data_IF_847286121015
#
_entry.id   IF_847286121015
#
_cell.length_a   1.000
_cell.length_b   1.000
_cell.length_c   1.000
_cell.angle_alpha   90.00
_cell.angle_beta   90.00
_cell.angle_gamma   90.00
#
_symmetry.space_group_name_H-M   'P 1'
#
loop_
_entity.id
_entity.type
_entity.pdbx_description
1 polymer ?
#
# COMPACT_ATOMS: atom_id res chain seq x y z
N UNK A 1 -10.78 -4.09 4.44
CA UNK A 1 -11.74 -5.27 5.29
C UNK A 1 -11.58 -4.75 6.29
N UNK A 2 -10.72 -4.45 7.19
CA UNK A 2 -10.20 -3.82 8.19
C UNK A 2 -11.21 -2.15 8.68
N UNK A 3 -11.15 -1.65 7.44
CA UNK A 3 -11.62 -0.44 7.53
C UNK A 3 -13.27 -0.25 7.73
N UNK A 4 -13.59 -1.62 6.82
CA UNK A 4 -14.91 -1.88 6.78
C UNK A 4 -15.53 -2.46 8.04
N UNK A 5 -14.90 -3.15 8.71
CA UNK A 5 -14.87 -3.87 10.52
C UNK A 5 -14.99 -3.12 10.95
N UNK A 6 -14.01 -2.03 11.04
CA UNK A 6 -13.61 -1.02 11.79
C UNK A 6 -15.07 0.18 11.92
N UNK A 7 -15.38 0.01 10.31
CA UNK A 7 -16.52 1.24 10.09
C UNK A 7 -18.16 0.42 10.92
N UNK A 8 -18.05 -0.74 10.59
CA UNK A 8 -18.98 -1.30 11.07
C UNK A 8 -19.67 -1.68 12.24
N UNK A 9 -18.13 -1.78 13.63
CA UNK A 9 -18.12 -1.60 14.86
C UNK A 9 -17.85 -0.22 15.51
N UNK A 10 -18.27 0.94 14.70
CA UNK A 10 -18.49 1.93 14.90
C UNK A 10 -19.53 2.28 14.70
N UNK A 11 -20.36 2.26 13.86
CA UNK A 11 -21.23 1.72 13.13
C UNK A 11 -22.49 1.37 14.74
N UNK A 12 -22.01 0.23 14.93
CA UNK A 12 -23.22 -0.07 16.30
C UNK A 12 -22.70 -0.02 17.35
N UNK A 13 -21.46 0.81 17.93
CA UNK A 13 -21.01 1.42 18.99
C UNK A 13 -22.06 2.43 19.14
N UNK A 14 -22.15 3.61 17.93
CA UNK A 14 -23.23 4.89 17.52
C UNK A 14 -24.41 3.67 17.94
N UNK A 15 -24.78 3.26 17.49
CA UNK A 15 -26.24 2.85 17.56
C UNK A 15 -26.65 2.26 19.09
N UNK A 16 -25.73 1.64 19.73
CA UNK A 16 -25.99 1.24 21.06
C UNK A 16 -25.95 2.95 21.55
N UNK A 17 -25.26 3.42 21.51
CA UNK A 17 -24.80 4.64 22.23
C UNK A 17 -26.15 5.58 21.97
N UNK A 18 -26.86 5.67 20.45
CA UNK A 18 -28.27 6.27 20.11
C UNK A 18 -29.32 5.62 20.97
N UNK A 19 -29.43 4.23 21.50
CA UNK A 19 -30.09 3.46 22.03
C UNK A 19 -30.57 3.82 23.54
N UNK A 20 -29.07 3.79 24.02
CA UNK A 20 -28.90 4.00 25.57
C UNK A 20 -29.25 5.77 25.77
N UNK A 21 -28.90 6.81 24.77
CA UNK A 21 -29.31 8.16 24.70
C UNK A 21 -31.03 7.97 24.83
N UNK A 22 -31.34 7.36 24.05
CA UNK A 22 -32.96 7.06 24.51
C UNK A 22 -33.89 6.53 25.30
N UNK A 23 -33.14 5.88 25.88
CA UNK A 23 -33.67 4.99 26.75
C UNK A 23 -33.25 5.73 28.57
N UNK A 24 -32.21 6.69 28.16
CA UNK A 24 -31.63 7.68 29.47
C UNK A 24 -32.68 8.53 29.14
N UNK A 25 -33.87 8.61 30.06
CA UNK A 25 -34.64 9.72 31.11
C UNK A 25 -33.66 10.58 31.81
N UNK A 26 -32.98 11.30 31.09
CA UNK A 26 -32.39 12.46 32.16
C UNK A 26 -32.08 13.77 30.97
N UNK A 27 -32.78 14.93 31.30
CA UNK A 27 -32.70 16.51 30.84
C UNK A 27 -30.98 16.58 29.61
N UNK A 28 -31.65 17.87 28.83
CA UNK A 28 -31.08 17.68 27.48
C UNK A 28 -29.77 18.17 27.35
N UNK A 29 -29.05 18.47 28.60
CA UNK A 29 -27.59 18.42 28.79
C UNK A 29 -27.04 17.17 28.83
N UNK A 30 -27.53 16.07 29.51
CA UNK A 30 -26.97 14.85 29.98
C UNK A 30 -27.09 14.38 28.30
N UNK A 31 -27.74 14.19 27.17
CA UNK A 31 -28.02 13.79 26.51
C UNK A 31 -26.98 14.23 25.17
N UNK A 32 -26.61 15.76 25.30
CA UNK A 32 -25.29 16.44 24.64
C UNK A 32 -24.37 15.82 24.74
N UNK A 33 -24.42 15.30 25.89
CA UNK A 33 -23.13 15.35 26.51
C UNK A 33 -22.68 13.70 26.50
N UNK A 34 -23.25 12.72 26.37
CA UNK A 34 -23.49 11.28 25.98
C UNK A 34 -23.34 11.10 24.56
N UNK A 35 -23.92 11.65 23.30
CA UNK A 35 -23.69 11.87 22.10
C UNK A 35 -21.93 12.44 21.53
N UNK A 36 -21.67 13.52 22.29
CA UNK A 36 -20.00 13.72 22.37
C UNK A 36 -19.05 12.94 22.72
N UNK A 37 -19.49 12.26 23.93
CA UNK A 37 -18.99 11.06 24.40
C UNK A 37 -18.64 9.81 23.26
N UNK A 38 -19.70 9.73 22.80
CA UNK A 38 -19.86 8.30 22.21
C UNK A 38 -18.90 8.36 20.66
N UNK A 39 -19.30 9.86 20.10
CA UNK A 39 -18.74 10.50 19.09
C UNK A 39 -17.01 10.03 19.20
N UNK A 40 -16.40 10.14 20.32
CA UNK A 40 -14.82 10.12 20.69
C UNK A 40 -14.54 9.24 21.09
N UNK A 41 -15.34 8.26 21.58
CA UNK A 41 -15.15 6.98 21.85
C UNK A 41 -14.68 6.23 20.79
N UNK A 42 -16.08 6.61 19.54
CA UNK A 42 -15.53 5.48 18.44
C UNK A 42 -14.38 6.18 17.62
N UNK A 43 -14.27 7.70 17.76
CA UNK A 43 -13.15 7.87 17.03
C UNK A 43 -11.75 7.64 17.74
N UNK A 44 -11.52 7.17 19.45
CA UNK A 44 -10.16 6.89 19.60
C UNK A 44 -10.52 4.80 19.24
N UNK A 45 -11.43 4.29 19.52
CA UNK A 45 -11.48 2.86 18.70
C UNK A 45 -11.39 2.65 17.50
N UNK A 46 -11.44 3.73 16.30
CA UNK A 46 -11.24 4.11 14.63
C UNK A 46 -9.93 4.45 14.44
N UNK A 47 -9.15 5.22 15.73
CA UNK A 47 -7.62 5.85 15.38
C UNK A 47 -6.75 4.67 16.07
N UNK A 48 -7.01 3.72 17.23
CA UNK A 48 -6.41 2.75 18.03
C UNK A 48 -6.47 1.60 17.50
N UNK A 49 -7.12 0.89 16.21
CA UNK A 49 -7.49 -0.37 15.90
C UNK A 49 -6.53 -1.09 15.57
N UNK A 50 -5.42 -0.46 14.88
CA UNK A 50 -3.96 -1.11 14.28
C UNK A 50 -3.03 -1.05 14.96
N UNK A 51 -2.63 0.03 15.94
CA UNK A 51 -1.81 -0.40 17.07
C UNK A 51 -2.11 -1.06 17.91
N UNK A 52 -3.23 -1.16 18.34
CA UNK A 52 -4.25 -2.77 18.75
C UNK A 52 -3.90 -4.05 18.33
N UNK A 53 -4.53 -4.19 17.16
CA UNK A 53 -3.97 -5.52 16.47
C UNK A 53 -2.55 -5.47 16.30
N UNK A 54 -1.81 -4.79 16.17
CA UNK A 54 -0.01 -5.02 15.97
C UNK A 54 0.47 -5.72 17.30
N UNK A 55 -0.44 -5.18 18.55
CA UNK A 55 0.01 -5.93 19.94
C UNK A 55 -0.51 -7.48 20.24
N UNK A 56 -2.00 -7.30 19.04
CA UNK A 56 -2.10 -9.14 19.45
C UNK A 56 -2.64 -9.69 18.49
N UNK A 57 -1.64 -9.66 17.41
CA UNK A 57 -0.83 -10.31 16.05
C UNK A 57 -0.54 -10.19 15.74
N UNK A 58 0.38 -11.68 15.43
CA UNK A 58 2.18 -11.53 14.98
C UNK A 58 2.32 -12.19 13.52
N UNK A 59 2.16 -11.62 12.34
CA UNK A 59 2.33 -12.39 11.21
C UNK A 59 3.87 -12.72 11.22
N UNK A 60 4.14 -13.39 10.64
CA UNK A 60 5.41 -14.26 10.22
C UNK A 60 5.62 -13.62 8.49
N UNK A 61 4.60 -13.86 7.64
CA UNK A 61 4.92 -13.13 6.51
C UNK A 61 3.95 -11.88 5.88
N UNK A 62 4.29 -10.95 4.65
CA UNK A 62 3.74 -10.30 4.57
C UNK A 62 2.67 -10.51 4.07
N UNK A 63 2.15 -11.73 3.39
CA UNK A 63 0.84 -12.27 2.61
C UNK A 63 -0.22 -12.17 3.73
N UNK A 64 0.27 -12.91 5.01
CA UNK A 64 -0.94 -13.04 6.22
C UNK A 64 -1.37 -11.98 6.28
N UNK A 65 -0.39 -10.30 6.76
CA UNK A 65 -1.02 -9.20 6.78
C UNK A 65 -1.66 -8.57 5.53
N UNK A 66 -1.68 -9.16 4.51
CA UNK A 66 -2.29 -9.03 3.16
C UNK A 66 -3.51 -9.71 3.28
N UNK A 67 -3.63 -10.67 3.48
CA UNK A 67 -4.70 -11.70 3.45
C UNK A 67 -5.65 -11.36 4.97
N UNK A 68 -5.08 -10.13 5.81
CA UNK A 68 -6.15 -10.02 7.19
C UNK A 68 -6.84 -8.64 6.53
N UNK A 69 -6.26 -7.92 5.48
CA UNK A 69 -7.10 -6.92 5.50
C UNK A 69 -7.56 -6.83 3.48
N UNK A 70 -7.36 -7.60 2.39
CA UNK A 70 -7.37 -8.20 1.67
C UNK A 70 -8.09 -9.31 1.09
N UNK A 71 -8.70 -9.55 0.48
CA UNK A 71 -9.40 -11.13 -0.06
C UNK A 71 -8.96 -11.09 -1.44
N UNK A 72 -8.23 -9.95 -1.94
CA UNK A 72 -7.81 -10.55 -3.72
C UNK A 72 -6.46 -11.69 -3.03
N UNK A 73 -6.02 -12.35 -3.94
CA UNK A 73 -4.61 -13.13 -4.52
C UNK A 73 -3.28 -12.20 -4.53
N UNK A 74 -2.55 -12.67 -3.89
CA UNK A 74 -0.87 -12.12 -4.20
C UNK A 74 -0.93 -12.74 -5.11
N UNK A 75 -0.56 -12.02 -6.67
CA UNK A 75 0.23 -12.46 -7.36
C UNK A 75 1.74 -12.73 -7.60
N UNK A 76 2.36 -11.67 -7.26
CA UNK A 76 4.16 -11.71 -6.96
C UNK A 76 4.14 -10.95 -5.48
N UNK A 77 5.27 -11.01 -5.04
CA UNK A 77 6.20 -10.68 -3.77
C UNK A 77 7.46 -10.31 -4.25
N UNK A 78 8.43 -8.68 -3.87
CA UNK A 78 9.35 -8.47 -3.49
C UNK A 78 9.78 -8.51 -2.08
N UNK A 79 10.86 -8.80 -1.96
CA UNK A 79 10.92 -8.72 -0.77
C UNK A 79 12.33 -7.29 -0.70
N UNK A 80 12.52 -6.75 -0.05
CA UNK A 80 13.69 -5.85 0.77
C UNK A 80 14.00 -6.32 2.28
N UNK A 81 14.75 -5.67 2.39
CA UNK A 81 15.66 -5.80 4.00
C UNK A 81 14.39 -5.24 5.50
N UNK A 82 14.09 -4.38 4.85
CA UNK A 82 12.79 -3.58 5.51
C UNK A 82 11.33 -3.74 5.71
N UNK A 83 11.04 -3.94 4.15
CA UNK A 83 9.43 -4.18 3.90
C UNK A 83 9.92 -5.07 2.88
N UNK A 84 8.69 -5.22 2.95
CA UNK A 84 8.13 -6.37 1.18
C UNK A 84 7.18 -5.95 0.50
N UNK A 85 7.18 -5.80 -1.10
CA UNK A 85 6.05 -5.22 -1.78
C UNK A 85 5.05 -6.62 -1.96
N UNK A 86 4.03 -6.17 -2.39
CA UNK A 86 3.26 -7.88 -2.44
C UNK A 86 2.16 -6.70 -3.32
N UNK A 87 1.83 -7.66 -4.64
CA UNK A 87 1.64 -6.88 -6.28
C UNK A 87 0.34 -8.30 -6.15
N UNK A 88 -0.74 -7.56 -6.58
CA UNK A 88 -2.44 -8.19 -6.54
C UNK A 88 -2.95 -7.53 -7.99
N UNK A 89 -3.39 -8.88 -8.45
CA UNK A 89 -4.99 -8.07 -9.16
C UNK A 89 -5.95 -7.48 -8.35
N UNK A 90 -6.66 -5.94 -8.90
CA UNK A 90 -7.63 -5.10 -8.10
C UNK A 90 -8.47 -4.17 -9.52
N UNK A 91 -9.79 -4.46 -9.30
CA UNK A 91 -10.15 -3.43 -10.59
C UNK A 91 -9.42 -3.33 -12.00
N UNK A 92 -9.49 -4.18 -12.29
CA UNK A 92 -8.55 -4.61 -13.70
C UNK A 92 -7.09 -4.06 -13.81
N UNK A 93 -6.12 -3.99 -12.96
CA UNK A 93 -5.32 -3.32 -12.81
C UNK A 93 -4.54 -4.35 -11.99
N UNK A 94 -2.98 -4.08 -12.26
CA UNK A 94 -2.08 -4.49 -10.83
C UNK A 94 -1.43 -3.82 -10.14
N UNK A 95 -1.54 -3.81 -9.05
CA UNK A 95 -1.38 -2.62 -7.96
C UNK A 95 -0.48 -3.48 -6.54
N UNK A 96 -0.08 -2.51 -6.04
CA UNK A 96 0.96 -2.75 -4.95
C UNK A 96 0.52 -2.61 -3.67
N UNK A 97 1.09 -3.37 -2.26
CA UNK A 97 0.95 -2.69 -0.95
C UNK A 97 2.59 -2.96 -0.55
N UNK A 98 2.60 -1.73 0.71
CA UNK A 98 4.36 -2.44 1.03
C UNK A 98 3.56 -2.37 2.68
N UNK A 99 4.05 -4.02 2.83
CA UNK A 99 4.41 -4.43 4.09
C UNK A 99 5.65 -3.98 4.88
N UNK A 100 5.17 -3.57 5.97
CA UNK A 100 7.00 -3.28 6.92
C UNK A 100 7.06 -4.86 7.39
N UNK A 101 8.26 -4.72 7.38
CA UNK A 101 8.86 -5.81 8.59
C UNK A 101 9.10 -5.20 9.67
N UNK A 102 9.35 -6.19 10.88
CA UNK A 102 9.70 -5.70 12.22
C UNK A 102 10.27 -6.80 13.43
N UNK A 103 11.59 -6.61 12.81
CA UNK A 103 12.31 -7.82 13.48
C UNK A 103 12.11 -9.40 12.61
N UNK A 104 12.05 -10.31 13.34
CA UNK A 104 11.50 -11.51 12.59
C UNK A 104 9.84 -11.18 12.17
N UNK A 105 9.19 -10.46 12.26
CA UNK A 105 7.93 -10.09 11.97
C UNK A 105 6.97 -9.22 11.38
N UNK A 106 6.21 -9.19 10.83
CA UNK A 106 5.07 -8.05 9.71
C UNK A 106 4.12 -7.55 10.91
N UNK A 107 4.14 -6.22 10.71
CA UNK A 107 2.82 -5.45 11.21
C UNK A 107 1.61 -4.61 10.26
N UNK A 108 0.68 -4.72 10.48
CA UNK A 108 -0.49 -3.81 9.97
C UNK A 108 -0.10 -2.55 10.10
N UNK A 109 -0.36 -2.38 8.20
CA UNK A 109 0.07 -1.07 8.24
C UNK A 109 -1.14 -0.61 7.76
N UNK A 110 -1.13 1.16 7.90
CA UNK A 110 -1.89 2.28 6.85
C UNK A 110 -2.30 1.82 5.64
N UNK A 111 -3.38 1.73 4.93
CA UNK A 111 -3.30 1.87 3.51
C UNK A 111 -3.27 3.29 2.91
N UNK A 112 -2.33 3.59 2.09
CA UNK A 112 -1.45 4.65 1.75
C UNK A 112 -0.27 5.47 2.70
N UNK A 113 -0.13 5.03 4.09
CA UNK A 113 0.73 5.89 5.09
C UNK A 113 2.12 5.29 4.69
N UNK A 114 2.39 3.99 3.17
CA UNK A 114 3.59 3.40 3.11
C UNK A 114 4.19 3.86 2.19
N UNK A 115 3.99 5.12 1.51
CA UNK A 115 4.59 5.39 0.10
C UNK A 115 5.59 6.51 0.49
N UNK A 116 6.98 6.70 -0.22
CA UNK A 116 7.42 8.28 -0.72
C UNK A 116 7.92 7.61 -1.99
N UNK A 117 6.89 8.28 -2.97
CA UNK A 117 6.95 8.41 -4.48
C UNK A 117 7.83 8.91 -4.83
N UNK A 118 8.69 8.85 -5.65
CA UNK A 118 9.65 9.69 -6.19
C UNK A 118 9.18 9.30 -8.00
N UNK A 119 9.43 10.19 -8.79
CA UNK A 119 9.25 10.37 -9.89
C UNK A 119 9.96 10.15 -10.97
N UNK A 120 9.98 9.19 -12.06
CA UNK A 120 11.06 9.45 -13.28
C UNK A 120 10.58 10.97 -14.15
N UNK A 121 11.46 11.32 -14.61
CA UNK A 121 11.03 12.54 -15.81
C UNK A 121 10.14 12.09 -16.76
N UNK A 122 9.50 12.69 -16.98
CA UNK A 122 7.83 12.64 -18.12
C UNK A 122 8.82 12.07 -19.51
N UNK A 123 8.43 11.15 -19.97
CA UNK A 123 9.39 11.01 -21.18
C UNK A 123 8.18 9.94 -21.83
N UNK A 124 7.63 10.25 -23.39
CA UNK A 124 6.76 9.16 -24.13
C UNK A 124 6.21 8.64 -22.99
N UNK A 125 6.68 6.91 -23.57
CA UNK A 125 5.40 5.54 -22.94
C UNK A 125 6.11 5.68 -21.67
N UNK A 126 6.82 6.46 -21.04
CA UNK A 126 7.16 6.00 -19.22
C UNK A 126 6.56 7.54 -18.38
N UNK A 127 5.59 7.83 -18.92
CA UNK A 127 4.93 8.98 -18.43
C UNK A 127 4.16 7.98 -17.26
N UNK A 128 3.94 8.84 -15.79
CA UNK A 128 3.37 8.24 -14.52
C UNK A 128 4.36 7.33 -13.88
N UNK A 129 5.49 7.02 -14.30
CA UNK A 129 6.22 6.00 -13.92
C UNK A 129 7.17 6.49 -12.42
N UNK A 130 7.02 5.69 -10.89
CA UNK A 130 7.78 6.31 -10.21
C UNK A 130 8.15 4.62 -9.35
N UNK A 131 9.27 5.36 -8.86
CA UNK A 131 9.79 4.13 -7.55
C UNK A 131 8.84 4.77 -5.98
N UNK A 132 8.08 3.29 -5.56
CA UNK A 132 7.33 3.20 -4.13
C UNK A 132 8.42 3.22 -3.15
N UNK A 133 8.52 4.10 -2.46
CA UNK A 133 9.68 4.10 -1.00
C UNK A 133 8.37 3.57 0.21
N UNK A 134 9.32 2.58 0.95
CA UNK A 134 8.52 2.31 2.25
C UNK A 134 8.89 3.06 3.26
N UNK A 135 7.79 3.83 3.71
CA UNK A 135 7.83 4.43 4.76
C UNK A 135 8.31 4.38 6.07
N UNK A 136 9.52 5.22 5.99
CA UNK A 136 10.48 4.97 7.40
C UNK A 136 11.69 4.23 7.27
N UNK A 137 11.80 3.83 5.92
CA UNK A 137 13.03 3.28 5.44
C UNK A 137 13.70 4.03 4.72
N UNK A 138 15.11 3.54 4.11
CA UNK A 138 14.92 3.91 2.94
C UNK A 138 14.79 3.19 1.83
N UNK A 139 13.89 2.01 1.61
CA UNK A 139 14.23 1.21 0.58
C UNK A 139 13.18 1.83 -0.12
N UNK A 140 13.23 1.23 -1.61
CA UNK A 140 12.40 1.71 -2.83
C UNK A 140 12.32 0.64 -3.59
N UNK A 141 11.32 0.23 -4.44
CA UNK A 141 10.58 -0.50 -4.89
C UNK A 141 9.84 0.17 -6.24
N UNK A 142 9.84 -0.34 -7.49
CA UNK A 142 9.56 -0.32 -8.79
C UNK A 142 8.70 -1.25 -9.04
N UNK A 143 7.85 -0.59 -9.84
CA UNK A 143 6.39 -1.42 -9.61
C UNK A 143 5.49 -0.15 -11.31
N UNK A 144 5.78 -0.89 -12.47
CA UNK A 144 4.91 0.03 -13.56
C UNK A 144 4.59 -0.97 -14.53
N UNK A 145 3.69 -0.63 -14.97
CA UNK A 145 2.77 -1.19 -16.22
C UNK A 145 3.29 0.21 -17.61
N UNK A 146 4.33 -0.62 -18.26
CA UNK A 146 5.07 0.06 -19.17
C UNK A 146 4.68 -0.42 -20.53
N UNK A 147 4.22 0.11 -21.60
CA UNK A 147 4.05 0.02 -23.14
C UNK A 147 5.62 0.04 -24.05
N UNK A 148 5.62 -1.12 -24.69
CA UNK A 148 6.71 -1.19 -25.81
C UNK A 148 6.17 -1.46 -27.37
N UNK A 149 7.20 -0.88 -28.28
CA UNK A 149 6.94 -1.17 -29.26
C UNK A 149 7.70 -2.41 -29.98
N UNK A 150 8.27 -3.02 -29.22
CA UNK A 150 9.37 -4.38 -29.15
C UNK A 150 9.18 -5.29 -28.44
N UNK A 151 9.04 -7.00 -29.13
CA UNK A 151 9.07 -7.66 -27.74
C UNK A 151 10.29 -8.03 -26.79
N UNK A 152 11.61 -7.70 -27.52
CA UNK A 152 12.65 -7.64 -26.65
C UNK A 152 13.54 -6.59 -25.58
N UNK A 153 12.57 -6.93 -24.22
CA UNK A 153 12.58 -5.56 -23.53
C UNK A 153 13.41 -6.21 -22.35
N UNK A 154 14.71 -5.07 -22.00
CA UNK A 154 15.55 -5.14 -20.99
C UNK A 154 15.28 -3.61 -20.13
N UNK A 155 15.50 -4.36 -18.86
CA UNK A 155 15.33 -2.98 -17.97
C UNK A 155 16.66 -3.59 -16.83
N UNK A 156 17.35 -2.50 -16.79
CA UNK A 156 18.37 -2.42 -16.14
C UNK A 156 18.07 -1.30 -15.26
N UNK A 157 19.06 -0.97 -13.66
CA UNK A 157 19.23 0.58 -13.16
C UNK A 157 21.00 0.79 -13.18
N UNK A 158 21.20 1.69 -12.09
CA UNK A 158 22.54 2.13 -11.91
C UNK A 158 22.84 1.58 -10.99
N UNK A 159 22.09 0.48 -10.03
CA UNK A 159 22.52 -0.25 -8.76
C UNK A 159 23.00 -2.06 -9.10
N UNK A 160 22.33 -1.92 -10.82
CA UNK A 160 21.79 -3.78 -10.99
C UNK A 160 21.46 -4.12 -10.10
N UNK A 161 20.17 -3.98 -10.06
CA UNK A 161 18.53 -4.31 -9.47
C UNK A 161 17.81 -5.83 -10.51
N UNK A 162 17.38 -6.39 -9.67
CA UNK A 162 16.87 -7.16 -10.38
C UNK A 162 15.61 -7.13 -10.99
N UNK A 163 15.45 -7.09 -12.01
CA UNK A 163 13.40 -6.93 -12.47
C UNK A 163 12.99 -7.99 -12.95
N UNK A 164 12.22 -8.19 -12.90
CA UNK A 164 11.08 -9.46 -13.25
C UNK A 164 10.32 -8.47 -14.01
N UNK A 165 9.42 -9.36 -15.27
CA UNK A 165 9.11 -8.80 -16.62
C UNK A 165 8.36 -9.45 -16.85
N UNK A 166 6.85 -9.12 -17.09
CA UNK A 166 5.37 -9.26 -17.44
C UNK A 166 4.72 -9.39 -18.51
N UNK A 167 4.48 -9.87 -19.47
CA UNK A 167 3.73 -9.43 -20.70
C UNK A 167 2.01 -9.51 -20.38
N UNK A 168 1.36 -8.62 -19.91
CA UNK A 168 0.00 -8.12 -19.65
C UNK A 168 -0.71 -7.84 -20.89
N UNK A 169 -0.06 -7.35 -21.90
CA UNK A 169 -0.81 -7.05 -22.79
C UNK A 169 -1.78 -8.00 -23.21
N UNK A 170 -2.66 -7.20 -24.37
CA UNK A 170 -3.72 -8.43 -25.35
C UNK A 170 -3.41 -7.82 -27.12
N UNK A 171 -3.40 -9.06 -27.75
CA UNK A 171 -3.32 -9.01 -29.03
C UNK A 171 -2.49 -8.01 -30.18
N UNK A 172 -2.98 -6.47 -29.42
CA UNK A 172 -2.79 -5.25 -30.50
C UNK A 172 -1.70 -4.15 -29.43
N UNK A 173 -1.93 -4.30 -28.04
CA UNK A 173 -0.87 -3.11 -26.88
C UNK A 173 0.31 -4.41 -26.40
N UNK A 174 1.02 -4.37 -26.71
CA UNK A 174 2.24 -4.49 -26.24
C UNK A 174 2.79 -3.85 -24.41
N UNK A 175 2.04 -4.70 -23.58
CA UNK A 175 2.37 -3.58 -22.31
C UNK A 175 3.02 -4.94 -21.38
N UNK A 176 3.83 -4.40 -20.33
CA UNK A 176 4.61 -5.35 -20.14
C UNK A 176 4.32 -4.99 -18.51
N UNK A 177 4.10 -5.36 -17.70
CA UNK A 177 4.48 -5.35 -16.19
C UNK A 177 5.67 -5.45 -15.61
N UNK A 178 6.16 -4.66 -14.98
CA UNK A 178 7.91 -4.69 -14.40
C UNK A 178 7.52 -4.03 -13.23
N UNK A 179 8.44 -5.02 -12.26
CA UNK A 179 8.74 -4.64 -10.18
C UNK A 179 9.83 -5.53 -10.29
N UNK A 180 10.76 -5.01 -9.24
CA UNK A 180 11.61 -5.41 -8.58
C UNK A 180 12.41 -4.53 -7.37
N UNK A 181 13.01 -4.96 -6.32
CA UNK A 181 13.46 -4.03 -5.45
C UNK A 181 14.98 -3.45 -5.96
N UNK A 182 14.70 -2.05 -5.32
CA UNK A 182 15.60 -1.04 -5.87
C UNK A 182 16.62 -1.10 -4.53
N UNK A 183 16.30 -0.72 -3.11
CA UNK A 183 16.71 -0.80 -2.27
C UNK A 183 17.00 0.80 -2.07
N UNK A 184 18.01 1.63 -1.20
CA UNK A 184 17.95 2.89 -1.19
C UNK A 184 18.51 3.88 -2.60
N UNK A 185 17.88 5.23 -2.84
CA UNK A 185 18.08 5.83 -3.83
C UNK A 185 19.03 7.13 -3.76
N UNK A 186 19.88 7.39 -4.73
CA UNK A 186 20.28 8.76 -4.73
C UNK A 186 20.24 9.39 -5.73
N UNK A 187 20.49 10.85 -5.67
CA UNK A 187 19.95 11.84 -6.80
C UNK A 187 20.12 11.50 -8.12
N UNK A 188 21.38 10.93 -8.43
CA UNK A 188 22.07 10.12 -9.68
C UNK A 188 21.49 8.82 -9.76
N UNK A 189 20.42 8.33 -9.52
CA UNK A 189 20.03 6.64 -9.95
C UNK A 189 19.14 7.35 -11.13
N UNK A 190 19.48 6.45 -11.93
CA UNK A 190 18.47 6.31 -13.20
C UNK A 190 17.86 4.60 -12.99
N UNK A 191 17.02 4.72 -14.50
CA UNK A 191 17.02 3.63 -14.93
C UNK A 191 17.00 3.30 -16.48
N UNK A 192 17.10 2.37 -17.21
CA UNK A 192 17.75 1.69 -18.66
C UNK A 192 16.12 1.02 -18.85
N UNK A 193 15.58 1.64 -20.06
CA UNK A 193 14.67 1.00 -20.98
C UNK A 193 15.19 1.07 -22.32
N UNK A 194 15.85 -0.42 -22.68
CA UNK A 194 16.95 -0.54 -23.70
C UNK A 194 18.19 0.75 -23.99
N UNK A 195 17.82 1.04 -24.58
CA UNK A 195 19.04 2.56 -24.52
C UNK A 195 18.23 3.65 -23.94
N UNK A 196 17.03 3.75 -23.48
CA UNK A 196 16.62 4.69 -23.26
C UNK A 196 16.99 5.16 -21.47
N UNK A 197 17.54 6.37 -21.68
CA UNK A 197 17.77 6.64 -19.68
C UNK A 197 16.55 7.35 -19.65
N UNK A 198 16.16 7.01 -18.41
CA UNK A 198 14.74 7.70 -16.90
C UNK A 198 15.88 8.05 -15.74
N UNK A 199 15.49 9.23 -15.57
CA UNK A 199 16.16 9.89 -14.38
C UNK A 199 15.41 10.28 -13.28
N UNK A 200 15.69 10.51 -11.98
CA UNK A 200 14.59 11.25 -11.21
C UNK A 200 14.26 12.42 -11.61
N UNK A 201 12.92 12.93 -11.26
CA UNK A 201 12.68 14.20 -11.45
C UNK A 201 13.30 15.42 -10.30
N UNK A 202 13.86 15.88 -10.62
CA UNK A 202 14.26 16.82 -9.53
C UNK A 202 13.56 18.14 -8.51
#
# INVERSE_FOLDING_TARGET
>A
MIYHLVTVLSIVSIVICIAAIRYSIATPVRKKFLVISSGLLGLVVYFSAIPFFNLVTHFKTPEEVFKFISFEPVQYRVDGKESSMLIYYDKDAYTEVLVRKCGDEYKLTRQNEGYANVYFEEKGPYIGMNLFGAKGSNEFYFCSGVMFDTDNISVSDSKGSDFQIVSVGRDDIRVYFIYGYVGEITSDYYIMFGDEKLRLTQ
#
